data_IF_115596028804
#
_entry.id   IF_115596028804
#
_cell.length_a   1.000
_cell.length_b   1.000
_cell.length_c   1.000
_cell.angle_alpha   90.00
_cell.angle_beta   90.00
_cell.angle_gamma   90.00
#
_symmetry.space_group_name_H-M   'P 1'
#
loop_
_entity.id
_entity.type
_entity.pdbx_description
1 polymer ?
#
# COMPACT_ATOMS: atom_id res chain seq x y z
N UNK A 1 32.85 34.06 27.75
CA UNK A 1 31.39 34.59 27.08
C UNK A 1 31.20 35.28 25.80
N UNK A 2 32.35 35.21 25.42
CA UNK A 2 32.06 35.74 23.83
C UNK A 2 32.29 35.01 22.37
N UNK A 3 32.87 33.54 22.57
CA UNK A 3 33.13 33.16 21.71
C UNK A 3 31.77 31.76 21.02
N UNK A 4 30.58 32.25 21.81
CA UNK A 4 29.17 31.34 21.18
C UNK A 4 28.66 31.94 20.51
N UNK A 5 28.81 33.22 20.13
CA UNK A 5 27.52 33.82 18.99
C UNK A 5 27.92 33.63 17.87
N UNK A 6 29.15 32.95 17.04
CA UNK A 6 29.74 33.35 15.85
C UNK A 6 29.62 32.17 14.61
N UNK A 7 28.81 31.31 15.26
CA UNK A 7 27.87 29.51 15.21
C UNK A 7 26.66 29.97 14.52
N UNK A 8 25.72 30.51 14.47
CA UNK A 8 24.71 30.50 13.72
C UNK A 8 24.48 31.37 12.68
N UNK A 9 25.50 31.88 12.00
CA UNK A 9 25.04 32.67 11.00
C UNK A 9 25.05 31.82 9.25
N UNK A 10 25.78 30.46 9.26
CA UNK A 10 25.36 29.71 8.05
C UNK A 10 24.75 28.62 7.79
N UNK A 11 23.80 28.34 8.62
CA UNK A 11 22.59 27.73 8.78
C UNK A 11 21.68 27.92 7.13
N UNK A 12 22.14 28.56 5.57
CA UNK A 12 21.59 28.28 4.76
C UNK A 12 20.29 27.25 4.58
N UNK A 13 19.00 27.77 5.32
CA UNK A 13 17.77 26.29 4.78
C UNK A 13 18.08 26.02 3.41
N UNK A 14 18.67 25.16 3.14
CA UNK A 14 18.60 24.20 1.93
C UNK A 14 16.79 24.45 1.12
N UNK A 15 16.75 24.88 0.06
CA UNK A 15 15.22 25.65 -0.61
C UNK A 15 14.71 23.85 -0.84
N UNK A 16 14.12 22.88 0.33
CA UNK A 16 13.39 22.13 0.16
C UNK A 16 13.03 22.72 -1.32
N UNK A 17 12.91 21.56 -2.41
CA UNK A 17 11.93 22.16 -3.78
C UNK A 17 10.48 21.62 -3.21
N UNK A 18 9.88 23.14 -3.39
CA UNK A 18 8.35 22.48 -2.94
C UNK A 18 7.56 21.15 -3.65
N UNK A 19 7.72 20.78 -2.53
CA UNK A 19 6.71 18.82 -2.49
C UNK A 19 5.46 19.63 -2.75
N UNK A 20 4.59 19.17 -4.08
CA UNK A 20 2.95 19.85 -4.24
C UNK A 20 2.55 19.19 -3.32
N UNK A 21 1.25 19.33 -2.45
CA UNK A 21 0.07 18.60 -1.74
C UNK A 21 -0.31 17.48 -2.44
N UNK A 22 -0.69 16.45 -1.43
CA UNK A 22 -0.42 15.47 -1.87
C UNK A 22 -2.45 15.79 -2.18
N UNK A 23 -2.61 14.92 -3.41
CA UNK A 23 -3.99 14.76 -3.44
C UNK A 23 -4.95 14.13 -2.08
N UNK A 24 -6.11 14.63 -1.83
CA UNK A 24 -6.70 14.13 -0.46
C UNK A 24 -8.07 13.37 -0.83
N UNK A 25 -8.19 12.39 -0.59
CA UNK A 25 -9.18 11.53 -1.15
C UNK A 25 -9.53 11.11 0.20
N UNK A 26 -11.36 10.79 -0.17
CA UNK A 26 -12.12 9.94 1.04
C UNK A 26 -11.81 8.93 0.78
N UNK A 27 -11.36 8.18 1.43
CA UNK A 27 -10.78 6.56 1.58
C UNK A 27 -12.18 6.30 2.40
N UNK A 28 -12.48 4.55 2.28
CA UNK A 28 -14.11 4.15 3.17
C UNK A 28 -13.26 3.53 4.00
N UNK A 29 -11.79 2.98 3.97
CA UNK A 29 -11.33 2.24 5.25
C UNK A 29 -10.62 3.57 6.00
N UNK A 30 -10.79 4.51 5.59
CA UNK A 30 -10.10 5.59 7.04
C UNK A 30 -10.82 5.13 7.88
N UNK A 31 -10.48 5.71 9.15
CA UNK A 31 -11.82 6.56 10.80
C UNK A 31 -11.45 5.19 11.54
N UNK A 32 -12.40 4.64 12.58
CA UNK A 32 -12.30 3.95 13.56
C UNK A 32 -13.00 3.09 13.13
N UNK A 33 -14.04 2.86 12.21
CA UNK A 33 -14.95 2.23 12.07
C UNK A 33 -14.82 1.94 10.29
N UNK A 34 -13.55 2.44 9.71
CA UNK A 34 -13.51 2.36 8.34
C UNK A 34 -13.28 0.75 7.86
N UNK A 35 -13.88 0.77 6.53
CA UNK A 35 -13.98 -0.54 5.77
C UNK A 35 -13.32 -0.64 4.31
N UNK A 36 -12.73 -1.28 4.14
CA UNK A 36 -12.76 -1.54 2.72
C UNK A 36 -14.25 -2.03 1.92
N UNK A 37 -14.49 -1.30 0.47
CA UNK A 37 -15.01 -1.94 -0.59
C UNK A 37 -14.50 -3.17 -1.25
N UNK A 38 -15.09 -3.95 -1.56
CA UNK A 38 -14.99 -5.37 -1.37
C UNK A 38 -15.02 -5.34 -3.28
N UNK A 39 -15.87 -4.13 -3.62
CA UNK A 39 -15.77 -4.47 -5.55
C UNK A 39 -14.79 -3.37 -6.22
N UNK A 40 -14.05 -2.24 -5.21
CA UNK A 40 -12.80 -1.44 -5.54
C UNK A 40 -11.64 -2.42 -5.04
N UNK A 41 -12.14 -3.52 -4.17
CA UNK A 41 -10.68 -4.24 -3.79
C UNK A 41 -10.68 -5.27 -4.91
N UNK A 42 -11.20 -5.70 -5.86
CA UNK A 42 -11.55 -7.00 -6.64
C UNK A 42 -10.82 -6.12 -7.91
N UNK A 43 -11.58 -5.02 -8.23
CA UNK A 43 -11.15 -4.19 -9.39
C UNK A 43 -9.83 -3.96 -9.17
N UNK A 44 -9.44 -3.44 -7.87
CA UNK A 44 -7.96 -2.82 -7.99
C UNK A 44 -6.88 -4.01 -8.16
N UNK A 45 -7.32 -5.34 -7.42
CA UNK A 45 -6.53 -6.70 -7.83
C UNK A 45 -6.42 -6.45 -9.39
N UNK A 46 -7.35 -6.83 -10.01
CA UNK A 46 -7.57 -6.49 -11.52
C UNK A 46 -6.36 -5.64 -12.00
N UNK A 47 -7.07 -4.15 -11.58
CA UNK A 47 -5.14 -3.13 -12.06
C UNK A 47 -4.27 -3.93 -11.79
N UNK A 48 -3.82 -4.54 -10.48
CA UNK A 48 -2.58 -5.01 -10.12
C UNK A 48 -2.18 -5.78 -10.98
N UNK A 49 -3.33 -7.25 -10.83
CA UNK A 49 -3.18 -8.13 -12.36
C UNK A 49 -2.38 -7.81 -13.56
N UNK A 50 -3.34 -6.97 -14.32
CA UNK A 50 -2.83 -6.73 -15.50
C UNK A 50 -1.76 -5.45 -15.79
N UNK A 51 -1.80 -4.81 -15.11
CA UNK A 51 -1.02 -3.74 -15.06
C UNK A 51 0.13 -3.83 -14.72
N UNK A 52 0.35 -4.13 -13.16
CA UNK A 52 1.20 -3.51 -12.29
C UNK A 52 2.17 -4.61 -12.25
N UNK A 53 1.84 -5.86 -11.95
CA UNK A 53 2.01 -7.04 -11.99
C UNK A 53 3.34 -7.48 -13.01
N UNK A 54 3.26 -6.68 -14.23
CA UNK A 54 4.29 -6.70 -15.09
C UNK A 54 5.82 -6.35 -14.96
N UNK A 55 5.58 -5.46 -13.98
CA UNK A 55 7.10 -5.36 -13.16
C UNK A 55 7.28 -5.03 -11.50
N UNK A 56 6.61 -5.06 -11.01
CA UNK A 56 6.13 -4.90 -9.37
C UNK A 56 5.96 -6.69 -8.90
N UNK A 57 6.78 -6.22 -7.87
CA UNK A 57 6.51 -7.88 -7.09
C UNK A 57 5.20 -7.33 -5.82
N UNK A 58 4.50 -8.75 -5.08
CA UNK A 58 3.76 -8.70 -4.13
C UNK A 58 4.17 -9.73 -3.89
N UNK A 59 5.25 -9.68 -2.96
CA UNK A 59 6.22 -10.98 -2.64
C UNK A 59 5.34 -11.52 -0.71
N UNK A 60 4.48 -10.65 -0.23
CA UNK A 60 4.40 -10.86 0.97
C UNK A 60 3.20 -11.39 0.99
N UNK A 61 2.01 -11.40 -0.04
CA UNK A 61 0.55 -12.15 -0.17
C UNK A 61 1.16 -13.37 -0.94
N UNK A 62 0.21 -14.34 -0.17
CA UNK A 62 -0.31 -15.78 -0.68
C UNK A 62 -1.66 -15.34 -1.58
N UNK A 63 -1.77 -16.25 -2.87
CA UNK A 63 -3.51 -16.35 -3.68
C UNK A 63 -4.40 -16.60 -2.66
N UNK A 64 -4.29 -17.05 -1.13
CA UNK A 64 -5.43 -17.67 -0.24
C UNK A 64 -6.04 -16.22 0.05
N UNK A 65 -4.87 -15.12 0.18
CA UNK A 65 -5.30 -14.31 0.42
C UNK A 65 -6.34 -13.19 0.53
N UNK A 66 -6.31 -13.39 -1.12
CA UNK A 66 -7.48 -12.96 -1.92
C UNK A 66 -8.86 -13.57 -1.61
N UNK A 67 -9.08 -14.50 -1.04
CA UNK A 67 -10.02 -15.14 -0.34
C UNK A 67 -10.75 -14.61 1.12
N UNK A 68 -9.75 -14.12 1.80
CA UNK A 68 -9.76 -13.93 3.30
C UNK A 68 -11.37 -12.93 3.35
N UNK A 69 -11.45 -13.16 4.72
CA UNK A 69 -12.67 -11.93 5.35
C UNK A 69 -11.60 -10.04 5.55
N UNK A 70 -12.18 -9.42 5.04
CA UNK A 70 -12.16 -8.75 5.04
C UNK A 70 -11.30 -8.08 3.88
N UNK A 71 -11.00 -9.03 2.67
CA UNK A 71 -10.04 -8.53 1.62
C UNK A 71 -11.42 -8.57 0.12
N UNK A 72 -10.38 -8.92 -0.59
CA UNK A 72 -11.14 -8.77 -2.26
C UNK A 72 -12.47 -10.14 -1.91
N UNK A 73 -12.56 -11.12 -0.99
CA UNK A 73 -13.45 -11.68 -0.73
C UNK A 73 -13.96 -12.97 -2.48
N UNK A 74 -12.91 -13.01 -2.59
CA UNK A 74 -13.12 -13.86 -4.20
C UNK A 74 -13.22 -15.50 -3.44
N UNK A 75 -14.54 -16.43 -3.90
CA UNK A 75 -14.76 -17.70 -3.46
C UNK A 75 -13.42 -18.25 -3.67
N UNK A 76 -13.35 -19.61 -3.31
CA UNK A 76 -12.56 -20.55 -3.10
C UNK A 76 -12.22 -20.97 -4.71
N UNK A 77 -13.20 -21.02 -5.31
CA UNK A 77 -13.03 -21.25 -7.18
C UNK A 77 -12.38 -20.72 -7.61
N UNK A 78 -12.78 -18.60 -7.34
CA UNK A 78 -12.14 -18.33 -8.32
C UNK A 78 -10.55 -18.26 -7.57
N UNK A 79 -9.80 -17.86 -5.91
CA UNK A 79 -8.81 -17.77 -5.73
C UNK A 79 -8.18 -18.75 -6.68
N UNK A 80 -8.76 -20.09 -6.81
CA UNK A 80 -8.04 -21.20 -7.43
C UNK A 80 -7.37 -21.36 -8.90
N UNK A 81 -8.99 -20.68 -9.28
CA UNK A 81 -8.73 -20.01 -10.56
C UNK A 81 -7.93 -18.84 -11.28
N UNK A 82 -7.96 -18.18 -10.11
CA UNK A 82 -6.79 -16.81 -10.14
C UNK A 82 -4.79 -17.22 -10.43
N UNK A 83 -5.08 -18.44 -8.91
CA UNK A 83 -4.03 -19.20 -8.75
C UNK A 83 -3.09 -19.96 -10.10
N UNK A 84 -3.80 -20.61 -10.56
CA UNK A 84 -3.81 -21.56 -11.42
C UNK A 84 -3.01 -20.60 -13.03
N UNK A 85 -3.57 -19.51 -12.93
CA UNK A 85 -3.53 -18.75 -14.00
C UNK A 85 -2.01 -18.04 -13.95
N UNK A 86 -0.98 -18.35 -13.17
CA UNK A 86 0.29 -18.36 -12.81
C UNK A 86 0.84 -19.68 -12.81
N UNK A 87 1.93 -19.34 -13.65
CA UNK A 87 3.23 -20.38 -13.40
C UNK A 87 4.10 -20.55 -12.42
N UNK A 88 4.22 -21.65 -11.29
CA UNK A 88 5.23 -21.22 -10.50
C UNK A 88 6.40 -22.68 -10.48
N UNK A 89 7.44 -21.99 -10.23
CA UNK A 89 8.85 -22.83 -10.34
C UNK A 89 9.22 -23.61 -8.78
N UNK A 90 8.41 -25.04 -9.22
CA UNK A 90 8.92 -25.58 -8.07
C UNK A 90 9.74 -26.83 -8.11
N UNK A 91 9.68 -27.83 -6.82
CA UNK A 91 11.10 -28.74 -6.87
C UNK A 91 12.03 -28.64 -5.82
N UNK A 92 13.07 -29.14 -5.36
CA UNK A 92 13.46 -30.35 -6.82
C UNK A 92 12.39 -31.62 -6.73
N UNK A 93 12.21 -32.15 -8.24
CA UNK A 93 11.46 -33.59 -7.97
C UNK A 93 13.07 -34.53 -7.41
N UNK A 94 11.90 -35.76 -7.61
CA UNK A 94 12.62 -37.22 -7.26
C UNK A 94 14.36 -37.02 -8.32
N UNK A 95 13.99 -36.74 -8.99
CA UNK A 95 15.69 -36.69 -10.21
C UNK A 95 16.93 -35.40 -9.68
N UNK A 96 16.20 -34.24 -8.59
CA UNK A 96 17.34 -33.48 -8.25
C UNK A 96 16.51 -32.18 -9.55
N UNK A 97 15.47 -32.12 -10.26
CA UNK A 97 15.23 -31.08 -11.38
C UNK A 97 13.98 -29.78 -11.17
N UNK A 98 14.24 -28.76 -10.90
CA UNK A 98 13.37 -27.52 -10.66
C UNK A 98 11.99 -27.95 -12.06
N UNK A 99 10.80 -27.66 -11.56
CA UNK A 99 9.67 -27.41 -12.81
C UNK A 99 9.03 -26.68 -13.00
N UNK A 100 8.25 -26.17 -13.93
CA UNK A 100 7.08 -25.14 -13.81
C UNK A 100 5.51 -26.54 -13.68
N UNK A 101 4.81 -25.65 -12.60
CA UNK A 101 3.32 -26.10 -12.55
C UNK A 101 2.67 -24.96 -12.54
N UNK A 102 1.13 -25.24 -12.10
CA UNK A 102 -0.04 -24.24 -12.39
C UNK A 102 0.32 -23.87 -10.63
N UNK A 103 0.10 -22.57 -10.53
CA UNK A 103 0.10 -22.39 -8.89
C UNK A 103 -1.06 -22.75 -8.53
N UNK A 104 -0.96 -22.59 -6.74
CA UNK A 104 -2.14 -22.89 -5.57
C UNK A 104 -2.42 -21.78 -4.75
N UNK A 105 -3.26 -21.80 -4.39
CA UNK A 105 -3.93 -20.84 -3.32
C UNK A 105 -2.40 -20.24 -2.07
N UNK A 106 -2.00 -21.58 -2.11
CA UNK A 106 -0.67 -21.25 -0.70
C UNK A 106 0.32 -20.85 -1.57
N UNK A 107 0.35 -20.90 -2.57
CA UNK A 107 1.47 -20.06 -3.37
C UNK A 107 1.73 -18.81 -3.23
N UNK A 108 2.73 -17.56 -3.26
CA UNK A 108 2.91 -16.51 -3.18
C UNK A 108 2.94 -15.73 -4.73
N UNK A 109 2.23 -14.98 -4.46
CA UNK A 109 2.47 -14.26 -5.55
C UNK A 109 3.65 -14.43 -6.68
N UNK A 110 3.52 -14.82 -7.55
CA UNK A 110 5.01 -14.76 -8.78
C UNK A 110 5.38 -13.22 -8.63
N UNK A 111 6.45 -13.13 -8.89
CA UNK A 111 7.19 -11.81 -9.30
C UNK A 111 7.67 -12.07 -10.57
N UNK A 112 7.65 -10.88 -11.33
CA UNK A 112 7.51 -10.69 -12.70
C UNK A 112 9.69 -11.03 -13.37
N UNK A 113 10.45 -10.82 -11.81
CA UNK A 113 11.83 -11.03 -12.62
C UNK A 113 12.40 -12.21 -10.99
N UNK A 114 13.13 -12.81 -11.66
CA UNK A 114 14.11 -13.64 -11.21
C UNK A 114 14.84 -13.43 -9.78
N UNK A 115 15.55 -11.98 -9.87
CA UNK A 115 16.12 -11.63 -9.03
C UNK A 115 15.73 -9.51 -9.04
N UNK A 116 16.70 -9.27 -8.49
CA UNK A 116 16.87 -8.08 -8.31
C UNK A 116 17.84 -7.04 -9.98
N UNK A 117 18.72 -7.86 -9.53
CA UNK A 117 19.65 -7.57 -10.89
C UNK A 117 18.96 -7.55 -12.20
N UNK A 118 17.98 -8.51 -12.68
CA UNK A 118 17.56 -8.86 -13.64
C UNK A 118 16.44 -7.77 -13.81
N UNK A 119 15.71 -7.70 -12.45
CA UNK A 119 14.73 -6.89 -12.85
C UNK A 119 15.17 -5.03 -12.82
N UNK A 120 16.16 -4.21 -12.29
CA UNK A 120 16.60 -3.42 -12.69
C UNK A 120 17.33 -3.27 -14.13
N UNK A 121 18.01 -4.46 -14.41
CA UNK A 121 18.09 -4.43 -16.01
C UNK A 121 17.01 -4.29 -16.97
N UNK A 122 16.10 -5.26 -16.86
CA UNK A 122 15.00 -4.51 -17.59
C UNK A 122 13.72 -3.92 -17.71
N UNK A 123 14.43 -2.59 -16.11
CA UNK A 123 13.81 -1.46 -16.38
C UNK A 123 14.31 -0.12 -16.44
N UNK A 124 16.07 0.24 -17.23
CA UNK A 124 16.44 1.03 -17.41
C UNK A 124 16.97 1.52 -15.80
N UNK A 125 17.55 0.23 -15.17
CA UNK A 125 18.35 0.93 -13.97
C UNK A 125 17.70 1.25 -12.88
N UNK A 126 16.19 1.44 -13.16
CA UNK A 126 15.84 1.12 -12.23
C UNK A 126 15.16 0.39 -11.17
N UNK A 127 14.73 0.03 -9.81
CA UNK A 127 14.35 -1.08 -9.38
C UNK A 127 12.62 -0.92 -9.24
N UNK A 128 11.61 -1.40 -9.94
CA UNK A 128 10.68 -1.35 -9.09
C UNK A 128 10.12 -1.90 -7.97
N UNK A 129 9.43 -1.03 -6.45
CA UNK A 129 9.53 -1.64 -5.16
C UNK A 129 8.39 -2.49 -5.13
N UNK A 130 8.21 -3.64 -4.75
CA UNK A 130 7.57 -4.78 -3.91
C UNK A 130 6.75 -4.01 -3.13
N UNK A 131 5.41 -4.15 -3.82
CA UNK A 131 4.27 -3.42 -3.61
C UNK A 131 3.65 -4.15 -2.31
N UNK A 132 3.68 -5.25 -1.78
CA UNK A 132 3.36 -5.91 0.07
C UNK A 132 2.87 -4.33 0.98
N UNK A 133 3.95 -4.06 0.96
CA UNK A 133 3.74 -2.46 1.80
C UNK A 133 4.00 -1.38 1.44
N UNK A 134 4.24 -1.21 0.06
CA UNK A 134 4.41 0.02 -0.28
C UNK A 134 3.66 1.22 0.41
N UNK A 135 2.32 1.53 0.39
CA UNK A 135 1.36 2.00 1.16
C UNK A 135 1.58 2.58 2.55
N UNK A 136 2.55 1.61 3.00
CA UNK A 136 2.82 2.01 4.65
C UNK A 136 4.54 2.19 4.67
N UNK A 137 5.09 2.42 3.82
CA UNK A 137 6.74 2.60 3.67
C UNK A 137 6.38 4.14 2.60
N UNK A 138 5.34 4.64 2.46
CA UNK A 138 4.91 6.19 2.20
C UNK A 138 4.70 6.69 3.33
N UNK A 139 5.49 8.22 3.11
CA UNK A 139 4.73 9.47 3.66
C UNK A 139 3.69 9.86 3.05
N UNK A 140 2.10 9.99 3.80
CA UNK A 140 0.72 10.46 2.85
C UNK A 140 0.09 8.79 2.71
N UNK A 141 1.03 7.81 2.83
CA UNK A 141 0.70 6.44 2.16
C UNK A 141 -0.55 5.88 1.16
N UNK A 142 -1.89 5.85 1.42
CA UNK A 142 -2.61 5.60 0.49
C UNK A 142 -2.83 7.01 -0.54
N UNK A 143 -3.00 8.50 0.00
CA UNK A 143 -3.14 9.10 -0.82
C UNK A 143 -2.21 9.89 -1.62
N UNK A 144 -0.81 9.44 -1.19
CA UNK A 144 0.88 9.25 -1.71
C UNK A 144 0.51 8.71 -2.84
N UNK A 145 0.51 7.47 -3.02
CA UNK A 145 0.33 6.31 -4.08
C UNK A 145 -0.59 6.84 -4.75
N UNK A 146 -2.02 7.17 -4.63
CA UNK A 146 -3.00 8.01 -5.82
C UNK A 146 -2.21 9.06 -6.10
N UNK A 147 -2.03 10.17 -5.10
CA UNK A 147 -1.17 11.08 -6.14
C UNK A 147 -0.06 10.98 -6.98
N UNK A 148 0.48 9.86 -6.80
CA UNK A 148 1.63 9.11 -7.68
C UNK A 148 1.23 9.07 -9.78
N UNK A 149 0.36 8.15 -8.93
CA UNK A 149 -0.47 7.08 -10.11
C UNK A 149 -1.48 8.62 -11.28
N UNK A 150 -1.72 9.82 -10.48
CA UNK A 150 -2.16 10.96 -11.53
C UNK A 150 -1.59 11.99 -11.58
N UNK A 151 -0.06 11.99 -11.08
CA UNK A 151 0.70 13.21 -11.21
C UNK A 151 1.44 13.23 -12.36
N UNK A 152 1.26 12.35 -13.18
CA UNK A 152 2.34 12.76 -14.44
C UNK A 152 1.43 13.74 -15.43
N UNK A 153 2.54 14.77 -15.90
CA UNK A 153 1.64 15.78 -16.72
C UNK A 153 3.58 16.05 -17.44
N UNK A 154 2.76 16.94 -18.68
CA UNK A 154 3.62 17.51 -19.22
C UNK A 154 4.91 18.54 -18.34
N UNK A 155 6.20 18.50 -18.47
CA UNK A 155 7.14 19.11 -17.61
C UNK A 155 7.06 20.15 -18.03
N UNK A 156 7.28 21.38 -17.21
CA UNK A 156 7.18 22.54 -17.19
C UNK A 156 8.91 23.52 -18.62
N UNK A 157 8.82 24.01 -18.92
CA UNK A 157 9.65 24.30 -20.12
C UNK A 157 11.22 24.88 -19.86
N UNK A 158 10.99 24.83 -18.39
CA UNK A 158 12.75 24.97 -17.79
C UNK A 158 13.16 24.10 -17.15
N UNK A 159 12.10 23.08 -17.33
CA UNK A 159 12.57 22.10 -16.10
C UNK A 159 13.12 20.51 -16.96
N UNK A 160 14.93 20.21 -17.08
CA UNK A 160 15.94 19.25 -17.69
C UNK A 160 15.29 18.09 -16.91
N UNK A 161 15.09 16.86 -17.93
CA UNK A 161 14.44 15.33 -17.59
C UNK A 161 15.86 14.78 -18.50
N UNK A 162 16.26 13.63 -17.83
CA UNK A 162 17.22 12.64 -18.79
C UNK A 162 16.16 11.27 -19.46
N UNK A 163 16.84 11.25 -20.47
CA UNK A 163 16.31 9.67 -21.16
C UNK A 163 15.25 8.76 -20.14
N UNK A 164 14.68 8.72 -20.30
CA UNK A 164 13.64 7.65 -19.56
C UNK A 164 13.17 7.82 -18.45
N UNK A 165 13.22 9.32 -18.17
CA UNK A 165 12.50 9.86 -16.63
C UNK A 165 11.36 10.83 -16.90
N UNK A 166 10.38 10.47 -16.67
CA UNK A 166 9.07 11.36 -16.59
C UNK A 166 8.74 12.35 -15.70
N UNK A 167 8.11 13.73 -16.06
CA UNK A 167 7.75 14.34 -14.94
C UNK A 167 6.69 13.70 -13.92
N UNK A 168 6.81 14.18 -12.47
CA UNK A 168 5.58 13.87 -11.77
C UNK A 168 5.61 14.45 -10.88
N UNK A 169 4.60 15.53 -10.60
CA UNK A 169 3.85 16.46 -9.78
C UNK A 169 4.15 16.04 -8.56
N UNK A 170 4.81 15.25 -7.67
CA UNK A 170 4.55 14.68 -6.39
C UNK A 170 5.28 13.33 -6.27
N UNK A 171 6.26 13.56 -6.97
CA UNK A 171 7.34 12.46 -6.64
C UNK A 171 8.48 13.49 -6.14
N UNK A 172 9.14 12.96 -5.00
CA UNK A 172 10.06 13.94 -4.68
C UNK A 172 11.41 14.12 -5.81
N UNK A 173 11.37 15.89 -6.11
CA UNK A 173 12.54 15.99 -7.21
C UNK A 173 11.47 16.57 -8.77
N UNK A 174 10.47 15.84 -8.31
CA UNK A 174 9.44 15.68 -9.73
C UNK A 174 9.92 14.88 -10.69
N UNK A 175 10.67 14.08 -10.86
CA UNK A 175 11.43 12.86 -11.52
C UNK A 175 10.70 11.26 -11.38
N UNK A 176 10.49 11.01 -12.22
CA UNK A 176 10.29 9.31 -11.64
C UNK A 176 10.67 8.45 -13.20
N UNK A 177 11.21 7.16 -12.89
CA UNK A 177 11.62 6.65 -13.76
C UNK A 177 10.50 5.73 -14.34
N UNK A 178 9.38 5.15 -14.20
CA UNK A 178 8.12 4.70 -14.39
C UNK A 178 7.48 5.62 -15.32
N UNK A 179 7.15 4.96 -16.52
CA UNK A 179 6.23 5.56 -17.24
C UNK A 179 4.70 5.53 -16.65
N UNK A 180 3.93 6.42 -17.57
CA UNK A 180 2.81 6.31 -16.84
C UNK A 180 1.90 5.42 -16.92
N UNK A 181 1.63 4.25 -15.97
CA UNK A 181 0.95 3.17 -16.16
C UNK A 181 -0.42 3.38 -15.99
N UNK A 182 -1.35 4.11 -15.82
CA UNK A 182 -2.66 4.18 -16.28
C UNK A 182 -3.15 4.94 -17.50
N UNK A 183 -3.89 4.83 -18.05
CA UNK A 183 -4.36 5.07 -19.29
C UNK A 183 -5.88 4.97 -19.68
N UNK A 184 -6.74 5.77 -20.12
CA UNK A 184 -8.14 4.98 -20.67
C UNK A 184 -8.15 4.07 -21.33
N UNK A 185 -8.62 2.88 -21.03
CA UNK A 185 -9.17 1.89 -22.49
C UNK A 185 -7.84 0.90 -21.98
N UNK A 186 -7.12 1.07 -21.08
CA UNK A 186 -5.67 -0.12 -20.72
C UNK A 186 -6.59 -1.42 -19.83
N UNK A 187 -7.30 -1.53 -19.44
CA UNK A 187 -8.22 -2.54 -18.81
C UNK A 187 -10.02 -2.26 -19.17
N UNK A 188 -10.52 -3.53 -19.27
CA UNK A 188 -11.89 -3.36 -18.96
C UNK A 188 -12.76 -4.11 -17.87
N UNK A 189 -13.05 -3.19 -17.09
CA UNK A 189 -13.55 -4.19 -15.70
C UNK A 189 -14.50 -5.21 -15.97
N UNK A 190 -14.45 -6.50 -15.44
CA UNK A 190 -15.43 -7.11 -15.72
C UNK A 190 -16.45 -6.94 -14.86
N UNK A 191 -16.72 -6.16 -13.99
CA UNK A 191 -18.31 -5.89 -13.06
C UNK A 191 -19.04 -4.41 -14.35
N UNK A 192 -18.41 -3.98 -15.89
CA UNK A 192 -18.97 -3.29 -16.41
C UNK A 192 -18.44 -1.58 -15.56
N UNK A 193 -18.12 -1.57 -14.60
CA UNK A 193 -17.36 -0.18 -14.55
C UNK A 193 -16.41 0.43 -15.18
N UNK A 194 -17.05 1.95 -15.61
CA UNK A 194 -15.76 2.43 -16.25
C UNK A 194 -14.80 2.46 -16.07
N UNK A 195 -13.34 2.12 -16.79
CA UNK A 195 -12.33 1.90 -16.38
C UNK A 195 -11.38 3.34 -16.31
N UNK A 196 -11.39 4.80 -15.75
CA UNK A 196 -10.89 5.73 -16.29
C UNK A 196 -9.67 5.86 -15.26
N UNK A 197 -8.90 6.47 -15.76
CA UNK A 197 -7.61 6.52 -14.66
C UNK A 197 -7.78 7.19 -13.04
N UNK A 198 -8.85 7.89 -13.15
CA UNK A 198 -9.35 8.09 -11.67
C UNK A 198 -9.86 6.91 -10.69
N UNK A 199 -10.78 6.15 -11.63
CA UNK A 199 -11.45 4.96 -10.90
C UNK A 199 -10.18 4.10 -10.31
N UNK A 200 -9.06 3.96 -11.98
CA UNK A 200 -8.57 2.72 -11.65
C UNK A 200 -7.07 2.66 -10.52
N UNK A 201 -7.00 4.20 -10.44
CA UNK A 201 -5.78 4.95 -9.35
C UNK A 201 -6.77 4.59 -7.62
N UNK A 202 -7.67 4.64 -7.53
CA UNK A 202 -8.78 4.44 -6.50
C UNK A 202 -8.26 2.99 -6.21
N UNK A 203 -8.47 2.09 -7.09
CA UNK A 203 -8.92 0.56 -6.68
C UNK A 203 -7.89 0.19 -6.56
N UNK A 204 -6.78 0.28 -7.06
CA UNK A 204 -5.00 -0.22 -7.02
C UNK A 204 -4.85 0.32 -5.52
N UNK A 205 -4.69 1.86 -5.49
CA UNK A 205 -4.64 2.09 -4.38
C UNK A 205 -5.50 1.27 -2.86
N UNK A 206 -6.49 1.07 -3.22
CA UNK A 206 -7.51 0.61 -1.92
C UNK A 206 -6.74 -1.04 -2.05
N UNK A 207 -6.43 -1.64 -2.97
CA UNK A 207 -6.14 -3.02 -2.99
C UNK A 207 -4.67 -3.38 -2.40
N UNK A 208 -3.91 -2.02 -2.79
CA UNK A 208 -2.48 -1.88 -2.27
C UNK A 208 -2.83 -1.63 -0.84
N UNK A 209 -3.46 -0.94 -0.38
CA UNK A 209 -3.86 -0.47 1.37
C UNK A 209 -4.07 -1.48 1.83
N UNK A 210 -5.60 -2.33 1.40
CA UNK A 210 -5.30 -3.38 2.24
C UNK A 210 -4.61 -4.64 2.14
N UNK A 211 -3.17 -4.93 1.04
CA UNK A 211 -2.05 -5.51 0.75
C UNK A 211 -1.17 -5.45 1.95
N UNK A 212 -1.15 -4.24 2.09
CA UNK A 212 -0.03 -3.39 3.56
C UNK A 212 -0.70 -3.88 5.13
N UNK A 213 -2.08 -3.70 4.39
CA UNK A 213 -2.80 -3.56 6.21
C UNK A 213 -4.11 -4.85 5.95
N UNK A 214 -3.73 -5.92 5.74
CA UNK A 214 -4.93 -6.85 5.73
C UNK A 214 -6.11 -6.94 6.73
N UNK A 215 -5.27 -7.30 7.79
CA UNK A 215 -5.74 -6.95 9.53
C UNK A 215 -6.99 -5.69 10.27
N UNK A 216 -6.57 -4.87 9.11
CA UNK A 216 -7.23 -3.38 9.22
C UNK A 216 -8.49 -3.48 10.00
N UNK A 217 -9.63 -3.92 9.38
CA UNK A 217 -10.50 -4.21 9.68
C UNK A 217 -11.17 -4.62 10.98
N UNK A 218 -10.54 -5.78 11.01
CA UNK A 218 -10.45 -7.26 12.57
C UNK A 218 -9.56 -5.74 13.82
N UNK A 219 -8.48 -5.55 13.37
CA UNK A 219 -8.18 -4.18 13.66
C UNK A 219 -8.86 -3.21 14.68
N UNK A 220 -9.71 -2.52 13.85
CA UNK A 220 -11.04 -1.88 14.16
C UNK A 220 -12.06 -2.02 14.80
N UNK A 221 -12.49 -3.56 14.74
CA UNK A 221 -13.52 -4.28 15.44
C UNK A 221 -13.08 -4.60 17.07
N UNK A 222 -11.84 -4.64 16.81
CA UNK A 222 -11.05 -5.12 17.75
C UNK A 222 -11.04 -3.57 19.19
N UNK A 223 -10.39 -3.13 18.83
CA UNK A 223 -9.82 -1.92 19.23
C UNK A 223 -11.06 -1.59 20.31
N UNK A 224 -12.39 -1.00 19.25
CA UNK A 224 -13.91 -0.69 19.87
C UNK A 224 -13.73 -1.42 21.03
N UNK A 225 -13.61 -2.47 20.69
CA UNK A 225 -14.03 -3.80 21.95
C UNK A 225 -13.27 -3.69 22.81
N UNK A 226 -11.78 -3.30 22.79
CA UNK A 226 -10.46 -2.73 23.81
C UNK A 226 -10.77 -1.35 24.64
N UNK A 227 -11.21 -0.56 23.83
CA UNK A 227 -11.70 1.00 24.27
C UNK A 227 -12.80 1.23 25.30
N UNK A 228 -14.05 0.08 25.17
CA UNK A 228 -14.96 -0.17 25.73
C UNK A 228 -14.62 -1.01 26.75
N UNK A 229 -13.86 -1.75 26.69
CA UNK A 229 -13.36 -3.11 28.42
C UNK A 229 -12.85 -2.09 29.02
N UNK A 230 -11.51 -0.68 28.80
CA UNK A 230 -10.82 -0.26 29.34
C UNK A 230 -11.80 0.61 30.17
N UNK A 231 -12.46 1.49 29.25
CA UNK A 231 -13.26 2.11 30.28
C UNK A 231 -14.33 2.17 31.47
N UNK A 232 -14.98 0.62 31.03
CA UNK A 232 -15.58 0.05 32.28
C UNK A 232 -14.70 -0.53 33.12
N UNK A 233 -13.43 -0.81 33.36
CA UNK A 233 -12.06 -1.28 34.19
C UNK A 233 -11.50 0.08 34.79
N UNK A 234 -11.63 1.12 33.95
CA UNK A 234 -10.96 2.36 34.73
C UNK A 234 -11.52 2.85 35.84
N UNK A 235 -13.45 2.69 35.45
CA UNK A 235 -14.52 3.51 36.03
C UNK A 235 -14.81 2.58 37.58
N UNK A 236 -14.34 1.03 37.02
CA UNK A 236 -14.28 0.54 38.24
C UNK A 236 -13.22 0.66 39.54
N UNK A 237 -12.45 0.80 38.73
CA UNK A 237 -11.30 0.78 39.64
C UNK A 237 -10.98 2.12 40.22
N UNK A 238 -11.14 2.99 39.55
CA UNK A 238 -12.03 4.53 40.04
C UNK A 238 -12.55 4.50 41.59
N UNK A 239 -13.52 4.18 41.22
CA UNK A 239 -14.60 4.47 42.14
C UNK A 239 -14.16 2.81 43.62
N UNK A 240 -13.58 2.03 43.15
CA UNK A 240 -13.00 1.11 44.51
C UNK A 240 -11.43 2.23 44.95
N UNK A 241 -10.92 2.76 44.49
CA UNK A 241 -10.24 3.62 45.08
C UNK A 241 -10.65 4.63 45.99
N UNK A 242 -11.76 4.86 45.08
CA UNK A 242 -12.28 6.45 46.57
C UNK A 242 -12.86 5.73 47.21
N UNK A 243 -13.33 4.39 47.59
CA UNK A 243 -14.19 3.77 48.18
C UNK A 243 -12.95 3.69 49.05
N UNK A 244 -12.04 3.21 48.93
CA UNK A 244 -10.64 2.58 49.99
C UNK A 244 -10.13 4.47 50.62
N UNK A 245 -9.71 4.99 50.00
CA UNK A 245 -9.40 6.42 50.40
C UNK A 245 -10.22 7.38 51.62
N UNK A 246 -11.81 7.30 51.05
CA UNK A 246 -12.59 7.92 52.04
C UNK A 246 -12.55 6.97 53.31
N UNK A 247 -12.05 5.86 53.44
CA UNK A 247 -11.97 5.17 54.74
C UNK A 247 -10.64 5.69 55.32
N UNK A 248 -9.56 5.88 54.82
CA UNK A 248 -8.00 6.08 55.50
C UNK A 248 -8.48 8.02 55.89
N UNK A 249 -9.29 9.25 55.67
CA UNK A 249 -9.85 9.86 55.36
C UNK A 249 -10.50 10.13 56.95
N UNK A 250 -10.80 9.31 57.41
CA UNK A 250 -11.79 9.31 58.46
C UNK A 250 -11.05 8.82 59.42
N UNK A 251 -9.99 8.23 59.59
CA UNK A 251 -8.96 7.47 60.33
C UNK A 251 -7.93 8.58 61.17
N UNK A 252 -8.27 10.11 60.74
CA UNK A 252 -7.11 11.42 60.59
C UNK A 252 -7.94 12.15 61.45
#
# INVERSE_FOLDING_TARGET
ILVLIAISAFINPSKSAEQSELLKINWTFKGLTGKFDRASLQRGFQVYKEVCSSCHSMQYLSYRNLGEEGGPEFSIEEVKAIAASFEVEDGPDSQGEMFTRPGRPSDRFVSPYPNVNASIAANGGAYPPDMSVLVKARPGGANYIYSVLMGYSEKPMDFKLEDGVYYNKYMSGNKIKMSQPLSEGIIEYTDGTLATEDQMAKDVTTFLTWAAEPELETRHKTGVKVIIYLILLTTLVFFSMKRIWSRVDTEI
#
